data_IF_749052234537
#
_entry.id   IF_749052234537
#
_cell.length_a   1.000
_cell.length_b   1.000
_cell.length_c   1.000
_cell.angle_alpha   90.00
_cell.angle_beta   90.00
_cell.angle_gamma   90.00
#
_symmetry.space_group_name_H-M   'P 1'
#
loop_
_entity.id
_entity.type
_entity.pdbx_description
1 polymer ?
#
# COMPACT_ATOMS: atom_id res chain seq x y z
N UNK A 1 18.44 -31.64 -6.83
CA UNK A 1 17.72 -30.83 -5.66
C UNK A 1 19.38 -30.34 -4.85
N UNK A 2 19.34 -29.45 -4.52
CA UNK A 2 20.42 -29.04 -2.81
C UNK A 2 19.91 -30.01 -1.87
N UNK A 3 21.17 -30.65 -1.47
CA UNK A 3 21.15 -31.58 -0.15
C UNK A 3 20.31 -31.04 0.98
N UNK A 4 20.56 -29.23 1.73
CA UNK A 4 19.46 -29.13 2.69
C UNK A 4 17.74 -29.41 2.24
N UNK A 5 17.19 -28.84 0.65
CA UNK A 5 16.47 -29.08 0.59
C UNK A 5 15.78 -30.61 1.17
N UNK A 6 16.37 -31.42 0.74
CA UNK A 6 16.25 -33.13 0.56
C UNK A 6 15.80 -33.11 2.36
N UNK A 7 17.20 -32.53 3.01
CA UNK A 7 17.25 -32.87 4.57
C UNK A 7 15.90 -31.94 5.15
N UNK A 8 15.11 -30.92 4.84
CA UNK A 8 14.23 -29.97 5.25
C UNK A 8 12.60 -30.74 4.49
N UNK A 9 13.14 -31.54 3.65
CA UNK A 9 11.71 -32.29 3.16
C UNK A 9 11.62 -33.42 4.06
N UNK A 10 12.65 -34.40 4.61
CA UNK A 10 12.18 -35.23 5.52
C UNK A 10 12.19 -35.28 6.85
N UNK A 11 12.04 -33.77 7.11
CA UNK A 11 12.11 -33.73 9.11
C UNK A 11 10.43 -33.64 8.82
N UNK A 12 9.86 -34.36 10.19
CA UNK A 12 8.60 -34.48 10.53
C UNK A 12 7.73 -33.04 10.71
N UNK A 13 6.95 -33.47 9.69
CA UNK A 13 5.48 -32.60 10.15
C UNK A 13 4.92 -31.86 11.07
N UNK A 14 5.63 -30.61 11.34
CA UNK A 14 4.26 -30.22 12.88
C UNK A 14 3.32 -29.33 12.24
N UNK A 15 2.43 -29.95 12.76
CA UNK A 15 1.26 -28.95 12.45
C UNK A 15 1.39 -27.59 13.03
N UNK A 16 0.74 -26.39 11.92
CA UNK A 16 0.27 -25.46 12.34
C UNK A 16 -0.11 -25.40 13.58
N UNK A 17 -1.09 -25.78 14.22
CA UNK A 17 -2.26 -25.75 14.94
C UNK A 17 -1.53 -26.81 16.45
N UNK A 18 -1.07 -27.33 16.19
CA UNK A 18 -0.06 -27.97 17.45
C UNK A 18 0.77 -27.05 18.24
N UNK A 19 1.14 -27.63 19.11
CA UNK A 19 2.13 -26.73 20.81
C UNK A 19 3.25 -27.42 20.10
N UNK A 20 3.97 -26.36 20.09
CA UNK A 20 5.29 -26.39 19.66
C UNK A 20 6.60 -25.93 20.80
N UNK A 21 5.98 -25.42 22.25
CA UNK A 21 6.29 -25.18 23.41
C UNK A 21 7.81 -25.79 23.45
N UNK A 22 7.74 -27.64 23.23
CA UNK A 22 8.65 -28.47 23.17
C UNK A 22 10.14 -28.05 22.41
N UNK A 23 10.08 -27.44 21.17
CA UNK A 23 10.61 -26.92 20.07
C UNK A 23 11.62 -25.63 20.39
N UNK A 24 13.02 -26.16 19.70
CA UNK A 24 14.22 -24.36 20.22
C UNK A 24 13.89 -23.94 18.91
N UNK A 25 13.77 -22.23 19.22
CA UNK A 25 12.72 -21.48 17.82
C UNK A 25 14.09 -21.81 17.12
N UNK A 26 15.41 -22.09 17.43
CA UNK A 26 16.51 -22.10 16.01
C UNK A 26 16.31 -23.28 15.43
N UNK A 27 15.86 -24.43 16.07
CA UNK A 27 16.06 -25.61 15.25
C UNK A 27 15.06 -25.96 13.83
N UNK A 28 15.87 -26.59 12.70
CA UNK A 28 15.01 -27.14 11.54
C UNK A 28 13.72 -27.03 11.74
N UNK A 29 12.99 -28.07 12.70
CA UNK A 29 11.46 -28.30 12.99
C UNK A 29 10.90 -27.10 13.34
N UNK A 30 11.29 -25.85 14.60
CA UNK A 30 10.82 -24.90 14.14
C UNK A 30 10.49 -24.10 13.16
N UNK A 31 11.40 -23.91 12.21
CA UNK A 31 11.44 -23.39 10.74
C UNK A 31 10.57 -24.19 9.68
N UNK A 32 10.68 -25.65 9.76
CA UNK A 32 9.37 -26.18 8.77
C UNK A 32 7.62 -26.12 9.32
N UNK A 33 8.06 -25.85 11.13
CA UNK A 33 6.61 -25.27 11.85
C UNK A 33 6.24 -23.67 10.83
N UNK A 34 7.29 -23.09 10.76
CA UNK A 34 6.93 -21.75 10.58
C UNK A 34 6.57 -21.72 9.24
N UNK A 35 7.17 -22.19 8.26
CA UNK A 35 6.47 -22.58 7.15
C UNK A 35 5.85 -23.16 7.05
N UNK A 36 5.07 -23.89 7.85
CA UNK A 36 3.38 -24.25 7.50
C UNK A 36 2.37 -23.29 8.34
N UNK A 37 2.88 -22.41 9.27
CA UNK A 37 1.69 -21.35 10.09
C UNK A 37 1.93 -20.36 8.84
N UNK A 38 2.73 -19.67 8.05
CA UNK A 38 3.01 -19.10 7.07
C UNK A 38 2.25 -19.53 6.04
N UNK A 39 1.99 -20.98 5.40
CA UNK A 39 1.29 -21.11 4.59
C UNK A 39 0.12 -20.80 4.75
N UNK A 40 -0.70 -21.45 5.39
CA UNK A 40 -1.50 -21.28 6.33
C UNK A 40 -2.11 -19.78 6.75
N UNK A 41 -1.45 -19.05 6.85
CA UNK A 41 -2.15 -17.60 7.19
C UNK A 41 -2.18 -16.76 5.84
N UNK A 42 -1.14 -17.48 4.90
CA UNK A 42 -1.47 -16.78 3.68
C UNK A 42 -2.48 -17.50 2.63
N UNK A 43 -3.07 -18.66 3.13
CA UNK A 43 -3.95 -19.08 2.45
C UNK A 43 -5.37 -18.62 2.75
N UNK A 44 -5.46 -18.75 3.91
CA UNK A 44 -6.61 -17.62 4.67
C UNK A 44 -6.98 -16.44 4.33
N UNK A 45 -5.65 -15.75 3.80
CA UNK A 45 -5.93 -14.38 2.96
C UNK A 45 -6.51 -14.01 2.17
N UNK A 46 -7.62 -13.58 1.93
CA UNK A 46 -8.11 -13.09 0.33
C UNK A 46 -7.23 -13.00 -0.80
N UNK A 47 -6.28 -12.42 -0.58
CA UNK A 47 -5.57 -12.01 -1.46
C UNK A 47 -3.71 -13.25 -1.45
N UNK A 48 -4.26 -14.27 -0.55
CA UNK A 48 -2.87 -14.98 -0.40
C UNK A 48 -1.65 -14.46 -0.11
N UNK A 49 -1.55 -12.92 0.27
CA UNK A 49 -0.89 -12.04 0.63
C UNK A 49 -0.81 -11.21 1.61
N UNK A 50 0.48 -10.95 2.46
CA UNK A 50 0.19 -10.61 3.60
C UNK A 50 1.57 -9.32 3.90
N UNK A 51 1.44 -8.03 4.39
CA UNK A 51 2.58 -7.41 5.00
C UNK A 51 3.62 -7.71 5.89
N UNK A 52 4.45 -8.10 5.41
CA UNK A 52 5.90 -8.91 6.33
C UNK A 52 5.69 -7.93 7.69
N UNK A 53 5.83 -7.07 7.88
CA UNK A 53 5.40 -6.30 9.20
C UNK A 53 4.02 -6.52 9.81
N UNK A 54 3.16 -6.76 9.02
CA UNK A 54 1.60 -7.39 10.67
C UNK A 54 2.11 -9.18 10.52
N UNK A 55 2.99 -9.44 9.64
CA UNK A 55 3.13 -10.80 10.52
C UNK A 55 4.15 -10.99 11.82
N UNK A 56 4.96 -9.66 11.83
CA UNK A 56 5.82 -9.78 12.65
C UNK A 56 5.39 -9.30 13.51
N UNK A 57 3.67 -8.94 13.95
CA UNK A 57 3.02 -8.22 14.94
C UNK A 57 2.87 -9.15 15.56
N UNK A 58 2.66 -11.13 15.56
CA UNK A 58 2.44 -12.02 15.78
C UNK A 58 3.39 -13.15 15.97
N UNK A 59 5.02 -12.48 15.92
CA UNK A 59 5.73 -13.20 16.05
C UNK A 59 5.48 -14.34 17.58
N UNK A 60 5.68 -13.80 18.89
CA UNK A 60 5.47 -14.01 20.23
C UNK A 60 4.45 -15.19 20.27
N UNK A 61 3.16 -14.97 19.56
CA UNK A 61 2.22 -15.92 19.36
C UNK A 61 2.49 -16.68 18.40
N UNK A 62 2.97 -17.09 17.60
CA UNK A 62 3.67 -18.39 16.53
C UNK A 62 4.80 -18.78 16.73
N UNK A 63 5.39 -18.01 17.39
CA UNK A 63 7.09 -18.11 17.98
C UNK A 63 7.90 -18.28 17.10
N UNK A 64 7.56 -17.44 16.27
CA UNK A 64 8.65 -16.88 14.93
C UNK A 64 9.87 -16.29 15.35
N UNK A 65 11.08 -16.80 14.67
CA UNK A 65 12.36 -16.33 14.63
C UNK A 65 12.74 -14.64 14.78
N UNK A 66 13.84 -13.93 15.27
CA UNK A 66 13.67 -12.96 15.03
C UNK A 66 14.25 -12.55 13.53
N UNK A 67 14.13 -13.48 12.87
CA UNK A 67 14.94 -13.50 11.24
C UNK A 67 13.92 -14.25 10.76
N UNK A 68 12.63 -14.45 11.22
CA UNK A 68 11.48 -14.58 10.71
C UNK A 68 11.42 -14.80 8.45
N UNK A 69 11.29 -13.10 8.56
CA UNK A 69 11.60 -12.75 6.87
C UNK A 69 12.38 -13.70 6.29
N UNK A 70 13.69 -14.40 6.51
CA UNK A 70 14.45 -15.18 5.69
C UNK A 70 13.92 -16.58 5.16
N UNK A 71 12.75 -16.50 6.01
CA UNK A 71 12.22 -18.35 5.52
C UNK A 71 11.22 -17.78 4.45
N UNK A 72 11.04 -16.32 3.75
CA UNK A 72 10.49 -16.19 2.86
C UNK A 72 11.14 -16.02 1.21
N UNK A 73 12.74 -16.05 1.67
CA UNK A 73 13.71 -15.94 0.75
C UNK A 73 14.29 -17.45 0.29
N UNK A 74 14.31 -17.88 1.48
CA UNK A 74 14.92 -19.53 1.29
C UNK A 74 14.14 -20.70 1.40
N UNK A 75 12.45 -20.26 1.33
CA UNK A 75 11.81 -21.04 0.84
C UNK A 75 10.82 -20.59 -0.82
N UNK A 76 11.72 -20.32 -1.58
CA UNK A 76 11.21 -19.31 -2.50
C UNK A 76 10.34 -20.66 -3.43
N UNK A 77 10.63 -21.28 -3.13
CA UNK A 77 9.64 -22.22 -3.78
C UNK A 77 8.58 -22.24 -4.03
N UNK A 78 8.21 -21.93 -2.11
CA UNK A 78 6.67 -22.39 -1.54
C UNK A 78 6.43 -20.35 -1.64
N UNK A 79 6.70 -19.87 -1.45
CA UNK A 79 6.91 -18.59 -0.80
C UNK A 79 7.63 -17.24 -1.60
N UNK A 80 6.77 -16.08 -1.85
CA UNK A 80 7.36 -15.31 -3.46
C UNK A 80 7.49 -13.77 -2.05
N UNK A 81 8.27 -13.07 -1.82
CA UNK A 81 8.32 -11.43 -1.58
C UNK A 81 8.61 -10.47 -2.69
N UNK A 82 7.38 -9.94 -2.70
CA UNK A 82 7.37 -8.73 -3.25
C UNK A 82 8.24 -7.00 -2.53
N UNK A 83 8.49 -6.48 -2.92
CA UNK A 83 9.31 -4.99 -2.44
C UNK A 83 8.60 -3.81 -3.38
N UNK A 84 7.08 -3.38 -2.92
CA UNK A 84 6.52 -2.36 -3.73
C UNK A 84 5.93 -0.90 -2.73
N UNK A 85 6.79 0.42 -3.04
CA UNK A 85 6.61 1.23 -2.25
C UNK A 85 7.44 1.45 -0.95
N UNK A 86 8.19 0.68 -1.13
CA UNK A 86 9.21 0.21 0.05
C UNK A 86 8.57 -1.00 1.58
N UNK A 87 7.02 -1.19 0.76
CA UNK A 87 6.51 -2.61 1.63
C UNK A 87 6.99 -4.07 1.62
N UNK A 88 7.71 -5.09 2.04
CA UNK A 88 7.78 -5.77 1.87
C UNK A 88 6.27 -6.58 2.19
N UNK A 89 5.98 -7.53 1.29
CA UNK A 89 4.50 -8.49 1.03
C UNK A 89 5.05 -9.82 0.81
N UNK A 90 5.13 -10.72 1.87
CA UNK A 90 5.05 -12.59 1.58
C UNK A 90 3.96 -12.76 0.83
N UNK A 91 3.82 -13.35 -0.26
CA UNK A 91 2.71 -14.50 -1.08
C UNK A 91 3.01 -15.72 -1.19
N UNK A 92 1.72 -16.48 -0.96
CA UNK A 92 2.10 -17.48 -1.63
C UNK A 92 2.20 -17.94 -3.02
N UNK A 93 3.51 -18.66 -3.47
CA UNK A 93 3.66 -19.15 -4.73
C UNK A 93 2.80 -19.79 -5.69
N UNK A 94 1.93 -20.53 -5.18
CA UNK A 94 0.91 -21.59 -5.39
C UNK A 94 -0.22 -20.81 -5.72
N UNK A 95 -0.47 -20.22 -4.96
CA UNK A 95 -1.82 -19.36 -5.38
C UNK A 95 -2.07 -18.35 -6.69
N UNK A 96 -0.75 -18.08 -7.53
CA UNK A 96 -0.61 -16.99 -8.61
C UNK A 96 0.26 -17.84 -9.76
N UNK A 97 -0.75 -17.57 -10.80
CA UNK A 97 0.10 -17.45 -12.14
C UNK A 97 0.48 -16.65 -12.64
N UNK A 98 1.52 -16.08 -12.53
CA UNK A 98 2.27 -14.72 -12.66
C UNK A 98 1.97 -13.74 -11.76
N UNK A 99 1.24 -12.97 -12.40
CA UNK A 99 1.00 -11.51 -11.62
C UNK A 99 -0.92 -11.68 -11.04
N UNK A 100 -1.29 -12.64 -11.82
CA UNK A 100 -2.48 -13.09 -11.53
C UNK A 100 -2.75 -13.86 -10.29
N UNK A 101 -3.83 -13.62 -9.58
CA UNK A 101 -4.57 -14.75 -8.25
C UNK A 101 -5.30 -15.37 -8.98
N UNK A 102 -4.97 -17.22 -8.78
CA UNK A 102 -6.10 -18.36 -9.44
C UNK A 102 -7.10 -17.83 -9.12
N UNK A 103 -7.30 -18.71 -7.68
CA UNK A 103 -8.72 -18.59 -7.62
C UNK A 103 -9.17 -17.42 -6.71
N UNK A 104 -9.89 -16.48 -7.06
CA UNK A 104 -10.43 -15.52 -6.99
C UNK A 104 -11.84 -15.20 -6.04
N UNK A 105 -11.66 -15.14 -4.69
CA UNK A 105 -12.56 -14.50 -3.93
C UNK A 105 -14.06 -13.79 -4.02
N UNK A 106 -15.20 -14.47 -3.98
CA UNK A 106 -16.17 -13.25 -4.87
C UNK A 106 -16.03 -11.78 -3.80
N UNK A 107 -15.60 -11.61 -2.67
CA UNK A 107 -15.70 -10.40 -2.20
C UNK A 107 -14.83 -9.32 -3.35
N UNK A 108 -13.43 -9.79 -3.71
CA UNK A 108 -12.79 -9.53 -4.70
C UNK A 108 -13.37 -8.72 -5.54
N UNK A 109 -14.36 -9.56 -6.38
CA UNK A 109 -14.65 -9.18 -7.44
C UNK A 109 -15.62 -8.46 -7.43
N UNK A 110 -16.92 -8.07 -6.14
CA UNK A 110 -17.92 -7.23 -5.72
C UNK A 110 -16.55 -5.77 -5.28
N UNK A 111 -15.77 -5.92 -4.86
CA UNK A 111 -14.52 -4.81 -3.99
C UNK A 111 -14.16 -4.20 -5.89
N UNK A 112 -13.77 -5.16 -7.20
CA UNK A 112 -13.69 -4.54 -7.98
C UNK A 112 -14.80 -3.52 -8.63
N UNK A 113 -16.01 -4.22 -8.69
CA UNK A 113 -17.17 -3.36 -9.24
C UNK A 113 -17.71 -2.50 -8.28
N UNK A 114 -17.45 -2.39 -7.11
CA UNK A 114 -17.59 -0.83 -6.50
C UNK A 114 -16.35 0.22 -6.40
N UNK A 115 -14.86 -0.31 -6.86
CA UNK A 115 -14.01 0.83 -7.53
C UNK A 115 -14.49 1.25 -8.58
N UNK A 116 -15.18 0.56 -9.52
CA UNK A 116 -15.78 0.95 -11.13
C UNK A 116 -16.91 1.88 -10.93
N UNK A 117 -17.68 1.86 -10.28
CA UNK A 117 -18.86 2.44 -9.68
C UNK A 117 -18.69 3.90 -8.86
N UNK A 118 -17.61 4.24 -8.21
CA UNK A 118 -17.04 5.35 -8.00
C UNK A 118 -16.24 6.06 -8.75
N UNK A 119 -15.72 5.82 -9.57
CA UNK A 119 -15.04 5.61 -10.95
C UNK A 119 -15.71 6.99 -11.35
N UNK A 120 -17.05 5.89 -12.14
CA UNK A 120 -17.99 6.47 -12.38
C UNK A 120 -18.93 7.76 -11.97
N UNK A 121 -19.04 7.37 -10.89
CA UNK A 121 -19.51 8.44 -9.95
C UNK A 121 -18.74 9.92 -9.91
N UNK A 122 -17.17 9.60 -9.80
CA UNK A 122 -16.16 10.85 -9.96
C UNK A 122 -16.17 11.78 -11.09
N UNK A 123 -16.19 10.79 -12.03
CA UNK A 123 -16.52 11.36 -13.59
C UNK A 123 -17.63 12.05 -14.24
N UNK A 124 -18.70 11.48 -13.86
CA UNK A 124 -19.96 12.55 -13.58
C UNK A 124 -19.69 13.94 -12.77
N UNK A 125 -19.65 13.42 -11.36
CA UNK A 125 -19.08 14.84 -10.88
C UNK A 125 -18.21 16.00 -11.35
N UNK A 126 -16.99 15.40 -12.09
CA UNK A 126 -16.26 16.21 -12.64
C UNK A 126 -16.63 16.96 -14.27
N UNK A 127 -17.53 16.25 -14.60
CA UNK A 127 -17.78 16.82 -15.84
C UNK A 127 -18.92 17.65 -15.75
N UNK A 128 -20.26 17.84 -14.38
CA UNK A 128 -21.25 18.42 -14.02
C UNK A 128 -20.38 20.03 -13.79
N UNK A 129 -19.20 19.83 -12.97
CA UNK A 129 -18.66 21.23 -12.42
C UNK A 129 -17.86 21.71 -13.59
N UNK A 130 -17.24 20.79 -14.50
CA UNK A 130 -16.80 21.43 -15.69
C UNK A 130 -18.33 22.59 -16.66
N UNK A 131 -19.84 21.49 -16.84
CA UNK A 131 -20.25 22.52 -17.50
C UNK A 131 -21.08 23.37 -16.44
N UNK A 132 -20.86 23.65 -15.33
CA UNK A 132 -21.23 24.75 -14.54
C UNK A 132 -20.20 25.80 -14.54
N UNK A 133 -19.08 25.60 -14.53
CA UNK A 133 -17.46 26.47 -14.67
C UNK A 133 -18.15 26.90 -15.88
N UNK A 134 -18.48 26.04 -17.27
CA UNK A 134 -18.41 26.75 -18.71
C UNK A 134 -19.62 27.62 -19.12
N UNK A 135 -20.72 27.02 -17.92
CA UNK A 135 -21.91 27.82 -17.84
C UNK A 135 -21.69 29.62 -17.25
N UNK A 136 -20.73 29.64 -16.26
CA UNK A 136 -20.88 30.73 -15.70
C UNK A 136 -19.46 31.56 -16.51
N UNK A 137 -19.35 30.77 -17.06
CA UNK A 137 -18.14 31.42 -18.33
C UNK A 137 -18.77 32.50 -19.76
N UNK A 138 -20.28 31.66 -19.50
CA UNK A 138 -20.83 32.36 -20.64
C UNK A 138 -21.75 32.92 -20.24
N UNK A 139 -22.15 33.63 -18.95
CA UNK A 139 -22.88 34.35 -18.17
C UNK A 139 -22.59 35.71 -18.59
N UNK A 140 -22.63 37.10 -19.40
CA UNK A 140 -22.05 38.12 -19.30
C UNK A 140 -22.34 38.68 -17.68
N UNK A 141 -23.41 38.34 -17.41
CA UNK A 141 -23.49 39.19 -16.13
C UNK A 141 -22.39 38.88 -15.06
N UNK A 142 -22.26 37.52 -14.72
CA UNK A 142 -21.22 36.67 -14.04
C UNK A 142 -19.88 37.08 -14.44
N UNK A 143 -19.62 37.18 -15.87
CA UNK A 143 -18.28 37.58 -16.41
C UNK A 143 -17.69 39.18 -16.00
N UNK A 144 -19.16 39.63 -16.15
CA UNK A 144 -18.45 41.12 -15.47
C UNK A 144 -18.59 41.36 -14.30
N UNK A 145 -18.61 40.77 -13.66
CA UNK A 145 -18.78 40.84 -12.05
C UNK A 145 -17.10 39.73 -11.93
N UNK A 146 -16.61 39.14 -12.38
CA UNK A 146 -14.87 38.61 -11.95
C UNK A 146 -14.09 39.57 -12.78
N UNK A 147 -14.18 40.16 -13.95
CA UNK A 147 -13.35 41.12 -14.13
C UNK A 147 -13.57 42.33 -13.32
N UNK A 148 -14.76 43.21 -12.81
CA UNK A 148 -14.69 44.08 -11.83
C UNK A 148 -13.72 43.95 -10.67
N UNK A 149 -13.67 42.43 -10.32
CA UNK A 149 -12.76 42.18 -9.01
C UNK A 149 -11.72 42.38 -9.06
N UNK A 150 -10.96 41.46 -10.72
CA UNK A 150 -9.79 41.87 -10.94
C UNK A 150 -9.36 43.44 -11.47
N UNK A 151 -10.08 44.31 -11.62
CA UNK A 151 -9.92 45.79 -11.73
C UNK A 151 -9.39 46.44 -10.42
N UNK A 152 -10.11 45.90 -9.59
CA UNK A 152 -10.27 46.37 -8.20
C UNK A 152 -8.73 46.42 -7.03
N UNK A 153 -8.41 45.05 -7.30
CA UNK A 153 -7.39 44.69 -7.20
C UNK A 153 -5.74 45.13 -7.40
N UNK A 154 -5.76 45.37 -9.03
CA UNK A 154 -4.72 45.70 -9.66
C UNK A 154 -4.68 47.59 -9.43
N UNK A 155 -5.83 48.24 -9.12
CA UNK A 155 -5.80 49.75 -8.64
C UNK A 155 -5.35 49.53 -7.49
N UNK A 156 -5.37 48.88 -6.77
CA UNK A 156 -4.64 48.98 -5.25
C UNK A 156 -3.01 48.96 -5.25
N UNK A 157 -2.33 48.35 -6.70
CA UNK A 157 -1.12 48.24 -6.43
C UNK A 157 0.09 49.40 -6.85
N UNK A 158 -1.20 50.16 -7.68
CA UNK A 158 -0.25 51.25 -8.61
C UNK A 158 0.02 52.28 -7.74
N UNK A 159 -0.80 52.92 -6.65
CA UNK A 159 -0.37 53.92 -5.74
C UNK A 159 0.41 54.17 -4.43
N UNK A 160 1.73 52.92 -4.32
CA UNK A 160 2.91 53.05 -3.05
C UNK A 160 4.03 52.97 -4.10
N UNK A 161 4.62 53.55 -5.12
CA UNK A 161 5.69 54.20 -5.39
C UNK A 161 6.37 55.71 -5.78
N UNK A 162 6.12 56.01 -4.63
CA UNK A 162 6.52 57.41 -4.39
C UNK A 162 6.12 57.59 -2.68
N UNK A 163 7.03 57.82 -1.70
CA UNK A 163 8.40 58.49 -1.94
C UNK A 163 8.99 57.60 -0.96
N UNK A 164 10.36 57.56 -0.73
CA UNK A 164 11.56 58.10 0.76
C UNK A 164 13.06 58.13 0.26
N UNK A 165 13.13 58.61 -0.29
CA UNK A 165 14.98 59.26 -0.59
C UNK A 165 15.29 59.40 1.31
N UNK A 166 16.13 58.93 0.95
CA UNK A 166 17.51 59.78 2.30
C UNK A 166 17.01 59.77 3.91
N UNK A 167 17.55 58.89 4.42
CA UNK A 167 18.57 59.20 5.59
C UNK A 167 19.59 57.84 5.83
N UNK A 168 20.69 58.69 5.80
CA UNK A 168 21.93 58.38 6.43
C UNK A 168 22.19 58.43 7.97
N UNK A 169 22.91 57.22 8.39
CA UNK A 169 24.30 57.60 9.59
C UNK A 169 24.44 56.60 10.20
N UNK A 170 25.05 56.29 10.13
CA UNK A 170 27.11 55.70 10.95
C UNK A 170 26.15 54.70 11.90
N UNK A 171 27.54 53.92 12.52
CA UNK A 171 28.10 53.56 13.45
C UNK A 171 27.46 52.53 14.80
N UNK A 172 28.23 51.19 15.09
CA UNK A 172 29.87 50.72 14.98
C UNK A 172 29.80 49.54 14.47
#
# INVERSE_FOLDING_TARGET
MREWVRDWLELEYVSPYADASHLEQSSPEMEKRSVGVFHELLSLSLFKRVPVAILGKFCEEYRFSNAFSSVFTRHSGIFYMSLKGGIKTAMLREAYKGSELIDRDPLLEIKDKFVELLEKGWQERAEQLRLQREAVKKDPEMVAMQSKDLDAETSSEESDKGEEAEESVSNS
#
